data_IF_029072076236
#
_entry.id   IF_029072076236
#
_cell.length_a   1.000
_cell.length_b   1.000
_cell.length_c   1.000
_cell.angle_alpha   90.00
_cell.angle_beta   90.00
_cell.angle_gamma   90.00
#
_symmetry.space_group_name_H-M   'P 1'
#
loop_
_entity.id
_entity.type
_entity.pdbx_description
1 polymer ?
#
# COMPACT_ATOMS: atom_id res chain seq x y z
N UNK A 1 -0.09 -20.70 -6.28
CA UNK A 1 1.02 -20.83 -6.83
C UNK A 1 2.19 -21.62 -6.58
N UNK A 2 2.60 -22.11 -7.35
CA UNK A 2 3.60 -23.17 -6.76
C UNK A 2 4.41 -22.47 -6.46
N UNK A 3 5.04 -22.89 -4.78
CA UNK A 3 6.07 -22.44 -3.50
C UNK A 3 7.18 -22.22 -4.58
N UNK A 4 8.27 -21.05 -4.62
CA UNK A 4 9.51 -21.20 -5.21
C UNK A 4 10.10 -21.84 -4.26
N UNK A 5 10.53 -22.93 -4.43
CA UNK A 5 11.24 -24.21 -3.71
C UNK A 5 12.84 -23.15 -3.76
N UNK A 6 13.02 -22.41 -5.06
CA UNK A 6 14.34 -21.95 -4.70
C UNK A 6 14.99 -21.18 -3.51
N UNK A 7 14.61 -20.64 -2.97
CA UNK A 7 15.20 -20.54 -1.16
C UNK A 7 15.85 -21.61 -0.98
N UNK A 8 16.06 -23.39 -1.10
CA UNK A 8 16.44 -23.64 -0.76
C UNK A 8 17.88 -24.51 -1.80
N UNK A 9 17.42 -23.98 -2.86
CA UNK A 9 18.98 -24.07 -3.75
C UNK A 9 20.10 -24.12 -3.66
N UNK A 10 20.48 -22.98 -2.34
CA UNK A 10 21.28 -22.69 -1.55
C UNK A 10 22.03 -23.17 -0.61
N UNK A 11 21.45 -24.07 -0.03
CA UNK A 11 21.85 -25.51 0.46
C UNK A 11 21.97 -26.65 0.13
N UNK A 12 22.89 -26.93 -0.21
CA UNK A 12 23.24 -28.20 -0.77
C UNK A 12 23.04 -29.56 -0.06
N UNK A 13 21.89 -29.97 -0.34
CA UNK A 13 20.92 -30.93 0.09
C UNK A 13 22.30 -32.05 0.91
N UNK A 14 22.74 -32.34 1.39
CA UNK A 14 23.75 -33.68 1.49
C UNK A 14 22.85 -34.84 1.07
N UNK A 15 23.96 -35.95 0.07
CA UNK A 15 23.16 -36.97 -0.55
C UNK A 15 22.36 -38.17 0.66
N UNK A 16 21.43 -37.56 1.16
CA UNK A 16 21.16 -38.66 2.27
C UNK A 16 19.85 -37.69 2.29
N UNK A 17 18.73 -38.49 2.76
CA UNK A 17 17.38 -38.33 3.36
C UNK A 17 17.70 -37.30 4.77
N UNK A 18 17.09 -36.29 5.03
CA UNK A 18 17.68 -35.66 6.14
C UNK A 18 17.58 -36.53 7.25
N UNK A 19 17.98 -36.53 8.45
CA UNK A 19 17.87 -37.77 9.28
C UNK A 19 16.98 -36.58 10.45
N UNK A 20 15.81 -37.64 10.95
CA UNK A 20 14.34 -36.94 11.80
C UNK A 20 15.06 -35.99 12.51
N UNK A 21 16.45 -36.19 13.21
CA UNK A 21 16.94 -35.16 14.30
C UNK A 21 17.43 -33.63 13.26
N UNK A 22 17.86 -33.81 12.34
CA UNK A 22 17.82 -32.50 11.47
C UNK A 22 17.00 -32.11 10.94
N UNK A 23 15.70 -32.61 10.67
CA UNK A 23 14.45 -31.85 10.39
C UNK A 23 14.00 -31.15 11.59
N UNK A 24 14.20 -31.93 12.79
CA UNK A 24 14.01 -31.02 13.73
C UNK A 24 14.57 -29.58 14.03
N UNK A 25 16.12 -30.57 14.12
CA UNK A 25 16.71 -28.81 14.39
C UNK A 25 16.63 -27.48 13.53
N UNK A 26 16.28 -28.08 12.00
CA UNK A 26 15.66 -26.85 11.34
C UNK A 26 14.55 -26.48 11.22
N UNK A 27 13.29 -27.02 11.90
CA UNK A 27 12.32 -26.74 12.58
C UNK A 27 12.32 -25.70 13.69
N UNK A 28 13.26 -25.86 14.85
CA UNK A 28 13.25 -25.40 15.82
C UNK A 28 13.96 -24.00 15.66
N UNK A 29 14.79 -24.28 14.69
CA UNK A 29 15.51 -22.62 14.16
C UNK A 29 14.68 -21.74 13.45
N UNK A 30 13.59 -22.34 12.52
CA UNK A 30 12.82 -21.51 11.87
C UNK A 30 11.47 -21.17 12.60
N UNK A 31 11.41 -21.77 13.90
CA UNK A 31 10.12 -21.51 14.50
C UNK A 31 11.12 -20.39 15.97
N UNK A 32 12.02 -20.62 15.80
CA UNK A 32 12.77 -19.79 16.79
C UNK A 32 13.08 -18.06 15.97
N UNK A 33 13.43 -18.32 14.26
CA UNK A 33 13.27 -17.10 13.56
C UNK A 33 12.36 -16.13 13.69
N UNK A 34 10.83 -17.05 13.30
CA UNK A 34 9.80 -16.31 13.12
C UNK A 34 9.48 -15.96 14.66
N UNK A 35 9.11 -16.53 15.57
CA UNK A 35 9.39 -15.65 16.86
C UNK A 35 9.70 -14.70 16.95
N UNK A 36 11.55 -14.44 16.60
CA UNK A 36 12.07 -13.26 17.04
C UNK A 36 11.28 -11.92 16.18
N UNK A 37 10.73 -12.76 14.57
CA UNK A 37 10.09 -11.44 13.91
C UNK A 37 8.79 -10.97 14.16
N UNK A 38 8.46 -12.01 14.93
CA UNK A 38 6.93 -11.95 15.69
C UNK A 38 6.90 -10.66 16.77
N UNK A 39 7.90 -10.81 17.44
CA UNK A 39 8.00 -10.11 18.80
C UNK A 39 8.58 -8.44 18.42
N UNK A 40 9.37 -8.73 17.38
CA UNK A 40 9.47 -7.10 16.96
C UNK A 40 8.52 -6.56 15.86
N UNK A 41 7.38 -7.32 15.64
CA UNK A 41 6.50 -6.43 14.89
C UNK A 41 5.48 -6.34 15.63
N UNK A 42 5.50 -7.04 16.91
CA UNK A 42 4.64 -6.85 18.04
C UNK A 42 4.75 -5.09 18.37
N UNK A 43 5.77 -5.39 18.66
CA UNK A 43 7.10 -3.90 19.27
C UNK A 43 6.46 -2.72 18.59
N UNK A 44 6.74 -2.92 17.19
CA UNK A 44 6.69 -1.87 16.33
C UNK A 44 5.15 -1.58 16.19
N UNK A 45 4.35 -2.38 16.43
CA UNK A 45 2.49 -1.88 15.99
C UNK A 45 2.76 -1.41 17.41
N UNK A 46 2.64 -2.03 19.05
CA UNK A 46 2.40 -1.14 19.76
C UNK A 46 2.91 0.38 19.87
N UNK A 47 4.40 0.61 19.76
CA UNK A 47 5.41 2.07 19.83
C UNK A 47 4.30 2.59 18.67
N UNK A 48 3.48 2.35 17.40
CA UNK A 48 2.71 2.92 16.59
C UNK A 48 1.57 2.89 17.03
N UNK A 49 0.71 2.05 18.08
CA UNK A 49 -0.34 2.72 18.13
C UNK A 49 -0.39 3.60 19.44
N UNK A 50 0.82 3.74 20.25
CA UNK A 50 0.87 4.77 21.30
C UNK A 50 1.03 6.10 20.89
N UNK A 51 1.67 6.03 19.64
CA UNK A 51 1.87 7.56 18.58
C UNK A 51 0.60 7.81 18.13
N UNK A 52 -0.37 7.13 18.49
CA UNK A 52 -1.62 7.51 17.24
C UNK A 52 -2.79 7.19 18.74
N UNK A 53 -2.79 6.90 19.69
CA UNK A 53 -3.69 6.84 20.47
C UNK A 53 -4.77 8.06 20.96
N UNK A 54 -4.86 9.09 20.61
CA UNK A 54 -5.49 10.16 20.52
C UNK A 54 -7.02 9.86 19.66
N UNK A 55 -6.40 9.14 18.37
CA UNK A 55 -7.72 8.87 18.03
C UNK A 55 -7.82 7.17 17.77
N UNK A 56 -7.58 6.77 18.35
CA UNK A 56 -8.31 4.97 18.79
C UNK A 56 -7.23 4.22 18.99
N UNK A 57 -5.92 4.39 18.76
CA UNK A 57 -4.91 3.31 18.47
C UNK A 57 -4.17 3.00 16.90
N UNK A 58 -3.78 1.81 16.74
CA UNK A 58 -3.11 1.01 15.78
C UNK A 58 -4.37 0.37 15.24
N UNK A 59 -4.53 0.76 13.71
CA UNK A 59 -6.10 0.23 13.15
C UNK A 59 -6.30 -0.98 13.23
N UNK A 60 -4.90 -2.25 13.02
CA UNK A 60 -5.20 -3.28 13.06
C UNK A 60 -5.77 -3.83 14.70
N UNK A 61 -6.29 -3.37 15.57
CA UNK A 61 -6.83 -3.24 16.99
C UNK A 61 -8.09 -3.63 17.04
N UNK A 62 -8.64 -3.19 15.39
CA UNK A 62 -10.14 -3.44 15.55
C UNK A 62 -10.62 -4.21 14.34
N UNK A 63 -11.54 -4.83 14.22
CA UNK A 63 -11.65 -5.34 13.00
C UNK A 63 -12.91 -4.64 11.86
N UNK A 64 -12.33 -4.12 10.89
CA UNK A 64 -12.93 -3.32 10.02
C UNK A 64 -13.69 -3.77 9.24
N UNK A 65 -13.63 -5.08 8.56
CA UNK A 65 -14.75 -5.92 7.93
C UNK A 65 -15.56 -6.02 8.22
N UNK A 66 -15.97 -5.56 9.63
CA UNK A 66 -17.70 -5.67 10.12
C UNK A 66 -18.20 -4.39 9.75
N UNK A 67 -17.76 -3.27 9.25
CA UNK A 67 -18.12 -2.20 8.53
C UNK A 67 -18.24 -2.55 6.90
N UNK A 68 -18.75 -2.91 6.61
CA UNK A 68 -19.40 -2.95 5.14
C UNK A 68 -19.81 -1.99 3.95
N UNK A 69 -18.62 -1.01 4.25
CA UNK A 69 -18.52 1.00 3.91
C UNK A 69 -17.81 0.36 2.94
N UNK A 70 -17.01 -0.46 2.48
CA UNK A 70 -15.53 -1.02 1.29
C UNK A 70 -16.00 -2.37 1.42
N UNK A 71 -16.31 -2.45 -0.10
CA UNK A 71 -16.38 -4.18 -0.64
C UNK A 71 -15.35 -4.54 -1.20
N UNK A 72 -14.31 -5.49 -1.07
CA UNK A 72 -13.55 -6.14 -1.56
C UNK A 72 -13.36 -5.65 -3.28
N UNK A 73 -14.57 -6.35 -3.74
CA UNK A 73 -15.09 -6.42 -5.33
C UNK A 73 -15.46 -4.67 -5.74
N UNK A 74 -15.38 -4.09 -5.23
CA UNK A 74 -16.09 -2.97 -5.61
C UNK A 74 -14.60 -1.85 -5.52
N UNK A 75 -14.26 -1.21 -6.73
CA UNK A 75 -13.06 -0.39 -6.69
C UNK A 75 -13.32 0.98 -6.44
N UNK A 76 -15.23 1.29 -6.85
CA UNK A 76 -15.13 1.96 -6.69
C UNK A 76 -15.40 2.69 -5.15
N UNK A 77 -15.75 1.97 -4.24
CA UNK A 77 -15.61 2.29 -3.19
C UNK A 77 -14.13 2.81 -2.56
N UNK A 78 -13.15 2.09 -2.68
CA UNK A 78 -11.85 2.31 -2.66
C UNK A 78 -11.32 3.33 -3.51
N UNK A 79 -11.86 3.88 -4.34
CA UNK A 79 -11.16 4.82 -5.42
C UNK A 79 -11.94 6.36 -4.52
N UNK A 80 -13.51 5.95 -4.30
CA UNK A 80 -13.71 7.28 -3.58
C UNK A 80 -13.05 7.82 -1.85
N UNK A 81 -12.64 6.64 -1.38
CA UNK A 81 -12.24 7.00 0.33
C UNK A 81 -10.80 7.37 -0.01
N UNK A 82 -10.19 7.02 -1.54
CA UNK A 82 -8.58 7.68 -1.51
C UNK A 82 -8.60 8.83 -1.87
N UNK A 83 -9.45 8.93 -3.09
CA UNK A 83 -10.05 10.39 -3.34
C UNK A 83 -10.20 11.58 -2.39
N UNK A 84 -11.43 11.40 -1.27
CA UNK A 84 -11.65 11.96 0.09
C UNK A 84 -10.14 12.58 0.79
N UNK A 85 -9.63 11.50 0.79
CA UNK A 85 -8.41 11.49 2.00
C UNK A 85 -7.18 12.16 1.00
N UNK A 86 -6.92 12.16 -0.19
CA UNK A 86 -6.44 12.81 -1.14
C UNK A 86 -6.86 14.57 -1.08
N UNK A 87 -8.14 15.03 -1.04
CA UNK A 87 -8.50 16.29 -1.42
C UNK A 87 -8.65 16.87 0.13
N UNK A 88 -8.66 16.17 0.91
CA UNK A 88 -9.15 16.66 2.22
C UNK A 88 -7.72 16.66 3.09
N UNK A 89 -6.43 16.21 2.72
CA UNK A 89 -5.46 16.34 3.19
C UNK A 89 -4.56 17.88 2.87
N UNK A 90 -4.25 18.71 4.26
CA UNK A 90 -4.17 19.83 4.32
C UNK A 90 -2.35 19.81 4.48
N UNK A 91 -1.46 19.10 4.71
CA UNK A 91 -0.11 18.71 4.55
C UNK A 91 0.44 18.07 3.44
N UNK A 92 -0.40 17.64 2.63
CA UNK A 92 0.42 16.67 1.33
C UNK A 92 0.95 15.62 1.91
N UNK A 93 1.26 15.29 2.89
CA UNK A 93 2.27 14.35 3.39
C UNK A 93 1.82 12.91 2.93
N UNK A 94 0.48 12.82 3.31
CA UNK A 94 0.16 11.24 2.78
C UNK A 94 0.19 11.01 0.89
N UNK A 95 -0.15 12.05 0.34
CA UNK A 95 0.11 12.45 -1.35
C UNK A 95 1.62 12.42 -1.45
N UNK A 96 2.85 13.05 -0.70
CA UNK A 96 4.36 13.22 -0.89
C UNK A 96 4.66 11.22 -0.70
N UNK A 97 4.07 11.06 0.54
CA UNK A 97 4.60 9.19 0.78
C UNK A 97 4.19 8.21 -0.19
N UNK A 98 2.95 8.43 -0.64
CA UNK A 98 2.36 7.47 -1.89
C UNK A 98 3.09 7.45 -3.03
N UNK A 99 3.40 8.58 -3.23
CA UNK A 99 3.77 8.78 -4.80
C UNK A 99 5.48 8.71 -4.66
N UNK A 100 6.30 8.48 -3.96
CA UNK A 100 7.62 8.83 -3.41
C UNK A 100 8.26 9.76 -3.91
N UNK A 101 7.29 10.37 -4.07
CA UNK A 101 8.10 11.83 -4.43
C UNK A 101 9.57 12.29 -4.18
N UNK A 102 10.90 12.16 -4.71
CA UNK A 102 11.57 12.52 -4.72
C UNK A 102 11.84 13.50 -3.82
N UNK A 103 13.09 13.71 -2.88
CA UNK A 103 12.81 14.87 -1.94
C UNK A 103 12.87 16.12 -1.92
N UNK A 104 12.81 16.42 -2.96
CA UNK A 104 13.08 17.88 -4.03
C UNK A 104 11.35 18.59 -4.13
N UNK A 105 10.67 17.42 -3.82
CA UNK A 105 8.66 17.88 -4.39
C UNK A 105 8.48 18.11 -2.88
N UNK A 106 8.27 19.42 -2.40
CA UNK A 106 7.91 19.92 -1.52
C UNK A 106 6.33 19.64 -1.01
N UNK A 107 6.56 18.79 0.21
CA UNK A 107 4.79 18.44 0.81
C UNK A 107 4.42 19.15 0.21
N UNK A 108 4.23 20.72 0.40
CA UNK A 108 2.69 21.51 0.36
C UNK A 108 2.45 21.82 -1.11
N UNK A 109 3.42 21.08 -2.31
CA UNK A 109 2.87 21.36 -3.54
C UNK A 109 1.66 20.16 -3.67
N UNK A 110 1.46 19.19 -2.80
CA UNK A 110 0.47 17.94 -2.54
C UNK A 110 -0.89 18.42 -1.78
N UNK A 111 -0.57 19.55 -1.20
CA UNK A 111 -1.43 20.05 0.10
C UNK A 111 -2.67 20.15 -0.94
N UNK A 112 -4.01 20.23 -0.44
CA UNK A 112 -5.34 20.48 -0.80
C UNK A 112 -5.37 20.48 -2.04
N UNK A 113 -5.03 19.46 -2.99
CA UNK A 113 -5.51 18.91 -3.93
C UNK A 113 -6.98 18.92 -4.80
N UNK A 114 -7.12 19.12 -6.04
CA UNK A 114 -8.32 19.21 -6.05
C UNK A 114 -8.53 17.54 -6.82
N UNK A 115 -9.62 16.83 -6.32
CA UNK A 115 -9.65 15.26 -6.44
C UNK A 115 -11.29 15.30 -7.43
N UNK A 116 -11.12 14.74 -8.75
CA UNK A 116 -11.85 14.37 -9.49
C UNK A 116 -12.35 13.14 -9.59
N UNK A 117 -13.38 12.42 -9.52
CA UNK A 117 -13.30 10.79 -9.69
C UNK A 117 -14.09 10.59 -10.89
N UNK A 118 -13.83 9.38 -11.63
CA UNK A 118 -14.80 9.12 -13.09
C UNK A 118 -14.54 10.00 -13.82
N UNK A 119 -13.54 10.51 -13.91
CA UNK A 119 -13.57 11.65 -15.25
C UNK A 119 -13.33 11.26 -16.65
N UNK A 120 -14.31 11.48 -17.43
CA UNK A 120 -14.76 10.80 -18.82
C UNK A 120 -13.77 11.85 -19.76
N UNK A 121 -13.23 10.49 -20.44
CA UNK A 121 -12.45 10.40 -21.27
C UNK A 121 -11.99 9.80 -22.37
N UNK A 122 -13.84 10.10 -23.16
CA UNK A 122 -14.06 9.16 -23.84
C UNK A 122 -12.67 8.88 -25.21
N UNK A 123 -12.91 7.50 -25.51
CA UNK A 123 -13.83 6.47 -24.71
C UNK A 123 -13.54 5.57 -23.49
N UNK A 124 -12.64 6.20 -23.20
CA UNK A 124 -12.19 5.58 -21.70
C UNK A 124 -12.74 6.39 -20.49
N UNK A 125 -12.35 6.25 -19.04
CA UNK A 125 -12.80 6.92 -18.20
C UNK A 125 -11.49 6.31 -17.19
N UNK A 126 -11.12 7.66 -16.08
CA UNK A 126 -10.32 7.73 -15.46
C UNK A 126 -10.94 7.92 -14.13
N UNK A 127 -10.29 6.41 -13.05
CA UNK A 127 -11.07 6.43 -11.86
C UNK A 127 -10.75 7.71 -11.02
N UNK A 128 -9.46 8.10 -10.91
CA UNK A 128 -9.41 9.91 -10.23
C UNK A 128 -8.54 10.66 -10.99
N UNK A 129 -8.39 11.57 -10.70
CA UNK A 129 -7.59 12.89 -11.56
C UNK A 129 -7.08 13.57 -9.91
N UNK A 130 -6.72 14.17 -10.51
CA UNK A 130 -5.67 14.52 -9.07
C UNK A 130 -5.01 16.06 -9.34
N UNK A 131 -5.38 16.95 -9.60
CA UNK A 131 -4.86 18.32 -9.83
C UNK A 131 -4.17 18.99 -8.82
N UNK A 132 -2.77 19.29 -8.54
CA UNK A 132 -2.19 19.26 -7.63
C UNK A 132 -2.16 21.26 -7.51
N UNK A 133 -1.30 21.86 -6.28
CA UNK A 133 -0.75 23.23 -6.89
C UNK A 133 0.36 23.35 -8.05
N UNK A 134 0.28 24.48 -8.49
CA UNK A 134 1.38 24.95 -9.54
C UNK A 134 1.07 24.08 -10.55
N UNK A 135 -0.22 24.54 -11.28
CA UNK A 135 -0.51 23.79 -12.35
C UNK A 135 0.04 22.30 -12.88
N UNK A 136 -0.13 21.42 -12.46
CA UNK A 136 0.39 20.06 -12.49
C UNK A 136 -0.94 18.83 -11.83
N UNK A 137 -0.70 17.49 -12.57
CA UNK A 137 -1.83 16.64 -12.95
C UNK A 137 -1.32 15.52 -12.51
N UNK A 138 -1.95 14.36 -11.39
CA UNK A 138 -1.78 13.04 -11.48
C UNK A 138 -3.19 12.07 -12.06
N UNK A 139 -2.82 11.23 -12.85
CA UNK A 139 -4.02 10.18 -13.16
C UNK A 139 -3.61 9.36 -12.42
N UNK A 140 -5.02 8.61 -11.38
CA UNK A 140 -4.59 7.21 -10.82
C UNK A 140 -5.76 6.22 -11.58
N UNK A 141 -5.20 4.76 -11.89
CA UNK A 141 -5.81 3.79 -12.36
C UNK A 141 -5.50 2.97 -11.29
N UNK A 142 -7.01 2.62 -10.65
CA UNK A 142 -7.17 1.25 -9.09
C UNK A 142 -7.75 0.06 -9.28
N UNK A 143 -7.16 -0.86 -9.17
CA UNK A 143 -7.25 -2.00 -8.96
C UNK A 143 -7.25 -2.81 -7.91
N UNK A 144 -8.12 -3.19 -7.53
CA UNK A 144 -8.44 -4.23 -6.60
C UNK A 144 -8.43 -6.25 -7.33
N UNK A 145 -9.16 -6.04 -8.49
CA UNK A 145 -9.14 -7.09 -9.22
C UNK A 145 -8.33 -7.05 -10.35
N UNK A 146 -8.93 -7.43 -12.07
CA UNK A 146 -7.55 -7.80 -12.61
C UNK A 146 -7.83 -6.32 -13.82
N UNK A 147 -6.06 -6.05 -13.46
CA UNK A 147 -5.83 -4.78 -14.20
C UNK A 147 -5.34 -4.97 -15.36
N UNK A 148 -6.14 -3.98 -16.29
CA UNK A 148 -5.74 -2.97 -17.78
C UNK A 148 -4.48 -2.33 -17.88
N UNK A 149 -3.51 -1.99 -17.78
CA UNK A 149 -2.54 -1.87 -18.28
C UNK A 149 -2.61 -0.40 -19.50
N UNK A 150 -3.19 -1.89 -20.29
CA UNK A 150 -3.46 -0.94 -22.14
C UNK A 150 -4.42 0.32 -22.12
N UNK A 151 -5.76 0.24 -20.88
CA UNK A 151 -6.38 1.05 -20.51
C UNK A 151 -6.06 2.11 -19.89
N UNK A 152 -5.03 2.15 -18.95
CA UNK A 152 -4.36 3.02 -18.44
C UNK A 152 -3.97 3.98 -18.97
N UNK A 153 -2.53 3.07 -20.29
CA UNK A 153 -1.96 4.38 -20.81
C UNK A 153 -2.38 5.16 -22.05
N UNK A 154 -4.06 4.32 -22.63
CA UNK A 154 -4.69 5.28 -23.51
C UNK A 154 -5.82 6.15 -22.67
N UNK A 155 -5.99 6.07 -21.65
CA UNK A 155 -6.66 6.87 -20.84
C UNK A 155 -5.76 8.44 -20.16
N UNK A 156 -4.51 8.19 -20.33
CA UNK A 156 -3.48 8.73 -20.01
C UNK A 156 -3.31 9.64 -21.09
N UNK A 157 -3.44 9.39 -22.10
CA UNK A 157 -2.81 10.27 -23.62
C UNK A 157 -4.36 11.00 -24.09
N UNK A 158 -5.61 10.71 -23.33
CA UNK A 158 -6.62 11.08 -23.83
C UNK A 158 -6.64 12.19 -23.20
N UNK A 159 -6.31 12.23 -21.58
CA UNK A 159 -6.27 13.12 -20.56
C UNK A 159 -5.10 14.13 -20.86
N UNK A 160 -4.15 14.16 -20.89
CA UNK A 160 -3.14 14.68 -21.35
C UNK A 160 -3.31 15.53 -22.62
N UNK A 161 -4.02 15.32 -23.86
CA UNK A 161 -4.60 16.04 -24.39
C UNK A 161 -5.65 17.15 -24.44
N UNK A 162 -6.64 16.44 -23.19
CA UNK A 162 -7.37 17.55 -22.66
C UNK A 162 -6.85 18.41 -21.55
N UNK A 163 -6.08 18.22 -20.86
CA UNK A 163 -5.26 19.04 -19.78
C UNK A 163 -3.89 19.83 -20.39
N UNK A 164 -4.74 20.14 -21.76
CA UNK A 164 -3.34 21.15 -22.08
C UNK A 164 -3.34 22.51 -21.58
N UNK A 165 -1.74 22.83 -20.94
CA UNK A 165 -1.54 23.59 -19.94
C UNK A 165 -1.07 22.99 -18.58
N UNK A 166 -1.48 22.17 -18.09
CA UNK A 166 -1.34 21.60 -16.95
C UNK A 166 -0.13 20.33 -17.39
N UNK A 167 0.88 20.06 -16.20
CA UNK A 167 2.07 19.63 -16.13
C UNK A 167 1.70 18.16 -15.64
N UNK A 168 1.71 17.37 -16.69
CA UNK A 168 1.56 15.40 -16.08
C UNK A 168 2.84 15.26 -15.16
N UNK A 169 2.34 14.76 -13.81
CA UNK A 169 3.16 14.25 -12.96
C UNK A 169 3.63 13.00 -13.32
N UNK A 170 2.90 11.85 -13.12
CA UNK A 170 2.57 10.61 -12.89
C UNK A 170 1.32 9.90 -13.15
N UNK A 171 0.86 8.77 -14.29
CA UNK A 171 0.10 7.73 -14.29
C UNK A 171 0.09 6.80 -13.16
N UNK A 172 -0.54 6.62 -11.96
CA UNK A 172 -0.31 5.80 -11.04
C UNK A 172 -1.03 4.63 -11.29
N UNK A 173 -0.60 3.25 -11.76
CA UNK A 173 -1.34 2.32 -11.30
C UNK A 173 -1.14 2.01 -10.13
N UNK A 174 -2.33 1.43 -9.47
CA UNK A 174 -2.22 0.90 -8.03
C UNK A 174 -3.29 -0.36 -8.13
N UNK A 175 -2.30 -1.27 -7.27
CA UNK A 175 -2.47 -2.40 -7.52
C UNK A 175 -2.11 -3.55 -6.56
N UNK A 176 -3.36 -4.33 -6.47
CA UNK A 176 -2.62 -5.27 -4.98
C UNK A 176 -1.18 -5.56 -5.39
N UNK A 177 -0.43 -6.26 -4.05
CA UNK A 177 0.69 -6.66 -4.00
C UNK A 177 1.24 -7.86 -4.97
N UNK A 178 0.25 -8.46 -4.64
CA UNK A 178 0.18 -9.90 -5.76
C UNK A 178 0.13 -10.24 -7.28
N UNK A 179 0.10 -8.82 -7.36
CA UNK A 179 -0.34 -8.66 -9.06
C UNK A 179 1.38 -7.52 -9.65
N UNK A 180 2.16 -6.90 -8.46
CA UNK A 180 3.44 -6.08 -9.16
C UNK A 180 4.44 -7.32 -10.36
N UNK A 181 4.27 -8.82 -9.86
CA UNK A 181 5.70 -9.62 -10.85
C UNK A 181 5.04 -9.34 -12.56
N UNK A 182 3.50 -9.53 -12.46
CA UNK A 182 3.22 -9.26 -13.98
C UNK A 182 2.79 -7.94 -14.54
N UNK A 183 2.69 -7.15 -13.91
CA UNK A 183 3.02 -5.80 -13.99
C UNK A 183 4.31 -4.95 -14.17
N UNK A 184 5.52 -5.15 -13.39
CA UNK A 184 6.57 -5.08 -13.67
C UNK A 184 7.36 -4.58 -14.49
N UNK A 185 7.15 -5.56 -15.47
CA UNK A 185 8.38 -5.47 -16.72
C UNK A 185 7.34 -4.83 -17.72
N UNK A 186 6.12 -4.52 -17.73
CA UNK A 186 5.48 -3.75 -18.14
C UNK A 186 4.95 -2.29 -18.52
N UNK A 187 5.29 -1.77 -16.91
CA UNK A 187 5.19 -0.43 -16.65
C UNK A 187 7.15 -0.33 -16.77
N UNK A 188 7.72 -0.95 -16.24
CA UNK A 188 9.39 -0.78 -17.00
C UNK A 188 9.83 -0.16 -18.46
N UNK A 189 9.10 -0.84 -19.47
CA UNK A 189 9.06 -1.03 -20.47
C UNK A 189 8.87 0.24 -21.36
N UNK A 190 7.52 0.51 -20.93
CA UNK A 190 6.35 1.78 -20.97
C UNK A 190 7.17 3.24 -20.36
N UNK A 191 8.09 2.76 -19.20
CA UNK A 191 8.63 4.08 -18.89
C UNK A 191 9.67 4.24 -19.57
N UNK A 192 10.74 3.33 -19.93
CA UNK A 192 11.92 3.63 -21.41
C UNK A 192 11.34 4.17 -22.49
N UNK A 193 9.89 3.98 -22.44
CA UNK A 193 9.28 4.39 -23.58
C UNK A 193 8.78 5.99 -24.11
N UNK A 194 9.16 6.87 -22.60
CA UNK A 194 8.84 7.55 -22.29
C UNK A 194 7.48 8.03 -21.23
N UNK A 195 6.73 7.05 -21.35
CA UNK A 195 6.00 7.31 -20.45
C UNK A 195 6.17 7.49 -19.10
N UNK A 196 5.23 8.15 -18.50
CA UNK A 196 5.59 8.47 -16.49
C UNK A 196 4.42 7.24 -15.22
N UNK A 197 4.48 6.32 -15.67
CA UNK A 197 3.76 5.14 -15.57
C UNK A 197 4.80 4.96 -13.87
N UNK A 198 3.32 4.91 -12.89
CA UNK A 198 4.34 4.61 -11.49
C UNK A 198 3.35 3.92 -10.69
N UNK A 199 4.14 2.31 -10.90
CA UNK A 199 3.61 1.59 -9.83
C UNK A 199 3.51 1.42 -8.19
N UNK A 200 2.38 1.29 -8.15
CA UNK A 200 1.95 1.06 -6.35
C UNK A 200 1.09 0.45 -6.43
N UNK A 201 1.02 -0.57 -5.03
CA UNK A 201 0.43 -0.85 -4.61
C UNK A 201 -0.43 -0.49 -3.48
N UNK A 202 -1.66 -0.90 -2.99
CA UNK A 202 -2.14 -1.07 -1.64
C UNK A 202 -1.35 -0.99 -0.61
N UNK A 203 -0.09 -2.28 -0.19
CA UNK A 203 0.57 -1.68 0.78
C UNK A 203 1.67 -0.20 0.53
N UNK A 204 1.69 0.38 -0.29
CA UNK A 204 2.37 1.51 -0.03
C UNK A 204 1.08 2.54 0.01
N UNK A 205 0.06 2.08 -0.22
CA UNK A 205 -1.18 3.32 0.13
C UNK A 205 -0.89 2.95 1.80
N UNK A 206 -1.34 1.75 2.39
CA UNK A 206 -1.01 1.68 4.03
C UNK A 206 -0.20 2.53 4.40
N UNK A 207 1.25 2.09 4.26
CA UNK A 207 2.40 2.79 4.46
C UNK A 207 2.36 4.28 4.77
N UNK A 208 1.83 5.08 3.68
CA UNK A 208 1.79 6.03 3.49
C UNK A 208 0.80 6.75 4.57
N UNK A 209 -0.32 6.08 4.25
CA UNK A 209 -1.23 6.52 5.83
C UNK A 209 -0.80 6.30 7.39
N UNK A 210 0.31 4.60 7.07
CA UNK A 210 0.57 5.30 8.47
C UNK A 210 1.61 6.27 8.78
N UNK A 211 2.42 6.43 7.97
CA UNK A 211 3.43 7.84 8.25
C UNK A 211 2.41 8.99 8.09
N UNK A 212 1.77 9.40 8.31
CA UNK A 212 0.74 10.28 8.15
C UNK A 212 -0.44 10.55 9.48
N UNK A 213 -0.68 9.59 9.92
CA UNK A 213 -1.33 9.25 10.88
C UNK A 213 -1.20 9.92 12.70
N UNK A 214 0.63 9.82 12.85
CA UNK A 214 0.98 10.35 13.65
C UNK A 214 0.57 12.35 13.70
N UNK A 215 -0.03 12.50 14.93
CA UNK A 215 0.21 14.19 15.18
C UNK A 215 0.72 15.11 15.03
N UNK A 216 2.02 14.43 15.16
CA UNK A 216 2.96 15.58 14.87
C UNK A 216 3.29 15.42 12.73
N UNK A 217 2.21 14.86 12.44
CA UNK A 217 2.36 15.21 10.99
C UNK A 217 1.56 16.69 10.45
N UNK A 218 0.68 16.67 11.39
CA UNK A 218 0.02 18.08 11.09
C UNK A 218 -1.46 18.05 10.55
N UNK A 219 -2.06 16.65 9.79
CA UNK A 219 -3.40 16.50 9.51
C UNK A 219 -4.19 16.40 10.53
N UNK A 220 -5.58 17.27 10.19
CA UNK A 220 -6.45 17.51 11.15
C UNK A 220 -6.93 16.16 11.49
N UNK A 221 -7.42 16.59 13.23
CA UNK A 221 -8.10 15.23 14.09
C UNK A 221 -9.39 14.60 12.49
N UNK A 222 -10.16 15.30 12.35
CA UNK A 222 -10.93 14.63 11.46
C UNK A 222 -10.97 13.90 10.53
N UNK A 223 -9.54 14.19 9.63
CA UNK A 223 -8.91 13.50 8.72
C UNK A 223 -8.08 12.36 8.95
N UNK A 224 -7.46 12.55 10.09
CA UNK A 224 -6.74 11.50 11.00
C UNK A 224 -7.57 10.10 11.09
N UNK A 225 -8.81 10.44 11.37
CA UNK A 225 -10.13 10.11 12.02
C UNK A 225 -10.05 8.92 10.74
N UNK A 226 -10.45 9.39 9.73
CA UNK A 226 -11.03 9.16 8.88
C UNK A 226 -9.69 7.66 7.95
N UNK A 227 -8.15 8.55 7.84
CA UNK A 227 -7.37 7.79 7.64
C UNK A 227 -7.22 6.65 8.10
N UNK A 228 -7.59 6.63 9.56
CA UNK A 228 -6.82 5.21 10.77
C UNK A 228 -8.07 3.98 9.76
N UNK A 229 -9.50 4.75 9.84
CA UNK A 229 -10.33 3.82 9.59
C UNK A 229 -10.53 2.92 8.33
N UNK A 230 -9.88 3.45 6.91
CA UNK A 230 -9.23 3.35 5.97
C UNK A 230 -8.35 2.37 5.76
N UNK A 231 -6.92 2.68 6.58
CA UNK A 231 -5.96 2.03 6.60
C UNK A 231 -6.64 0.49 6.98
N UNK A 232 -7.36 0.72 7.93
CA UNK A 232 -7.33 -0.72 8.86
C UNK A 232 -7.95 -1.48 7.96
N UNK A 233 -8.93 -0.92 6.95
CA UNK A 233 -9.92 -1.26 5.83
C UNK A 233 -9.10 -2.20 4.72
N UNK A 234 -7.96 -1.34 4.35
CA UNK A 234 -6.92 -1.57 3.51
C UNK A 234 -6.13 -2.89 3.59
N UNK A 235 -5.65 -2.91 4.76
CA UNK A 235 -4.97 -3.63 5.85
C UNK A 235 -5.59 -5.24 5.49
N UNK A 236 -6.70 -4.82 6.24
CA UNK A 236 -7.27 -6.63 6.60
C UNK A 236 -8.49 -6.95 5.16
N UNK A 237 -8.51 -6.16 4.46
CA UNK A 237 -9.50 -6.19 3.66
C UNK A 237 -8.55 -6.81 2.05
N UNK A 238 -7.90 -6.20 1.88
CA UNK A 238 -6.68 -6.51 0.61
C UNK A 238 -5.50 -6.86 1.27
N UNK A 239 -4.78 -6.75 2.39
CA UNK A 239 -3.32 -7.35 2.72
C UNK A 239 -3.39 -8.22 3.36
N UNK A 240 -4.71 -8.63 3.71
CA UNK A 240 -4.96 -9.56 4.84
C UNK A 240 -4.16 -9.94 6.07
N UNK A 241 -4.05 -8.49 6.60
CA UNK A 241 -3.39 -8.38 7.83
C UNK A 241 -4.53 -8.33 9.10
N UNK A 242 -5.12 -9.28 9.45
CA UNK A 242 -5.57 -9.94 10.60
C UNK A 242 -6.05 -8.93 11.93
N UNK A 243 -6.87 -9.02 12.45
CA UNK A 243 -7.32 -8.15 13.52
C UNK A 243 -7.29 -8.93 14.95
N UNK A 244 -6.72 -7.63 15.98
CA UNK A 244 -6.50 -8.38 17.04
C UNK A 244 -6.07 -7.38 18.16
N UNK A 245 -7.04 -6.81 19.22
CA UNK A 245 -6.50 -6.12 20.22
C UNK A 245 -5.01 -6.65 21.07
N UNK A 246 -4.31 -7.41 21.65
CA UNK A 246 -3.43 -7.44 21.72
C UNK A 246 -2.36 -7.97 20.94
N UNK A 247 -1.30 -7.02 21.10
CA UNK A 247 -0.20 -6.86 20.09
C UNK A 247 0.20 -8.65 19.88
N UNK A 248 0.56 -9.25 20.60
CA UNK A 248 1.43 -10.82 21.34
C UNK A 248 0.86 -11.72 20.79
N UNK A 249 -0.23 -11.36 21.13
CA UNK A 249 -1.38 -12.87 20.40
C UNK A 249 -1.61 -12.38 18.67
N UNK A 250 -2.21 -10.97 18.16
CA UNK A 250 -2.57 -10.94 16.74
C UNK A 250 -1.02 -11.42 16.26
N UNK A 251 0.23 -10.69 16.23
CA UNK A 251 1.32 -11.30 15.48
C UNK A 251 1.69 -12.82 15.41
N UNK A 252 1.21 -13.19 16.95
CA UNK A 252 1.35 -15.01 16.76
C UNK A 252 0.30 -15.22 16.42
N UNK A 253 -0.77 -14.97 16.22
CA UNK A 253 -1.84 -15.49 14.80
C UNK A 253 -1.80 -15.15 13.57
N UNK A 254 -0.47 -13.86 13.28
CA UNK A 254 -0.58 -13.55 11.85
C UNK A 254 0.39 -15.56 11.03
N UNK A 255 -0.72 -15.67 9.65
CA UNK A 255 0.25 -16.28 8.62
C UNK A 255 1.46 -16.33 8.21
N UNK A 256 2.47 -16.87 7.52
CA UNK A 256 3.69 -16.23 7.38
C UNK A 256 3.54 -15.09 6.07
N UNK A 257 2.44 -15.26 5.44
CA UNK A 257 2.70 -14.06 4.29
C UNK A 257 1.54 -13.01 5.19
N UNK A 258 0.74 -13.07 5.98
CA UNK A 258 0.46 -11.69 7.16
C UNK A 258 1.48 -11.32 7.55
N UNK A 259 2.30 -12.03 8.44
CA UNK A 259 3.86 -11.80 8.67
C UNK A 259 4.68 -10.71 7.97
N UNK A 260 4.92 -11.42 6.59
CA UNK A 260 5.68 -10.75 5.60
C UNK A 260 5.02 -9.65 5.65
N UNK A 261 3.83 -9.28 5.52
CA UNK A 261 3.02 -8.04 5.01
C UNK A 261 3.31 -6.79 6.19
N UNK A 262 2.81 -7.56 7.74
CA UNK A 262 3.02 -6.81 8.67
C UNK A 262 4.36 -6.14 8.38
N UNK A 263 5.80 -7.32 8.72
CA UNK A 263 6.82 -6.53 8.59
C UNK A 263 7.16 -5.45 7.51
N UNK A 264 6.78 -5.70 6.69
CA UNK A 264 6.94 -4.57 5.28
C UNK A 264 6.19 -2.99 6.21
N UNK A 265 4.72 -3.65 6.89
CA UNK A 265 4.37 -2.52 6.76
C UNK A 265 4.74 -1.27 8.04
N UNK A 266 5.72 -2.42 8.76
CA UNK A 266 6.12 -1.57 10.03
C UNK A 266 8.03 -1.15 9.67
N UNK A 267 8.44 -1.78 8.60
CA UNK A 267 9.75 -1.35 8.31
C UNK A 267 10.22 -2.22 8.87
N UNK A 268 10.23 -3.21 9.36
CA UNK A 268 10.71 -4.43 10.26
C UNK A 268 11.79 -5.60 8.96
N UNK A 269 11.31 -5.58 7.97
CA UNK A 269 11.95 -6.35 7.19
C UNK A 269 13.01 -5.19 6.11
N UNK A 270 14.25 -5.57 6.05
CA UNK A 270 15.54 -4.89 6.05
C UNK A 270 15.39 -4.66 4.42
N UNK A 271 14.94 -3.85 3.65
CA UNK A 271 15.71 -3.21 2.46
C UNK A 271 17.10 -2.86 2.74
N UNK A 272 17.97 -3.54 2.97
CA UNK A 272 19.18 -3.07 2.65
C UNK A 272 19.66 -3.91 1.34
#
# INVERSE_FOLDING_TARGET
MPVRWSVFDGYGLPSGLPSWDGAKAWTAEVDALLGAERAVVARRRDEFSASIQDIGGDPSTRDWTAFRVLRRDREEDWSDWLANLLEDSVTGQFACALLAAAAADVPSAFAGPRVQREVACPPYRADLLVQWRGASYSHFEIKVGDPDLAKTLKTAKVLECQLRGLKRRHDVLLVLPSQVDAWEVECRNESEAGSRILLRTWLDVARALRSSLPAKGGEPLEWRVWARAFCGAVEQELLGVGAGADADRWAAGLTFQGLATAAKLFGVSGDE
#
